data_IF_139594052401
#
_entry.id   IF_139594052401
#
_cell.length_a   1.000
_cell.length_b   1.000
_cell.length_c   1.000
_cell.angle_alpha   90.00
_cell.angle_beta   90.00
_cell.angle_gamma   90.00
#
_symmetry.space_group_name_H-M   'P 1'
#
loop_
_entity.id
_entity.type
_entity.pdbx_description
1 polymer ?
#
# COMPACT_ATOMS: atom_id res chain seq x y z
N UNK A 1 -22.42 17.41 17.55
CA UNK A 1 -22.31 16.23 16.94
C UNK A 1 -21.54 15.38 16.24
N UNK A 2 -21.69 13.99 16.70
CA UNK A 2 -20.31 13.10 16.79
C UNK A 2 -19.90 12.76 15.32
N UNK A 3 -18.81 13.45 14.84
CA UNK A 3 -18.70 13.00 13.42
C UNK A 3 -18.03 11.24 13.03
N UNK A 4 -18.76 10.89 12.15
CA UNK A 4 -18.14 9.05 11.90
C UNK A 4 -17.30 9.32 10.76
N UNK A 5 -16.04 8.60 10.85
CA UNK A 5 -15.51 7.98 9.79
C UNK A 5 -15.93 7.02 8.87
N UNK A 6 -16.06 7.47 7.80
CA UNK A 6 -16.74 6.41 6.42
C UNK A 6 -15.36 5.77 6.10
N UNK A 7 -15.22 4.79 6.11
CA UNK A 7 -13.77 3.74 5.34
C UNK A 7 -14.26 3.40 3.74
N UNK A 8 -13.32 4.44 2.82
CA UNK A 8 -13.96 3.57 1.66
C UNK A 8 -12.63 2.60 1.21
N UNK A 9 -13.00 1.48 0.29
CA UNK A 9 -11.59 0.77 -0.26
C UNK A 9 -11.67 1.23 -2.11
N UNK A 10 -10.78 2.34 -2.56
CA UNK A 10 -10.50 2.12 -3.95
C UNK A 10 -9.03 2.09 -4.39
N UNK A 11 -8.27 0.97 -3.90
CA UNK A 11 -7.30 0.20 -4.64
C UNK A 11 -6.70 0.65 -5.58
N UNK A 12 -7.52 1.08 -6.51
CA UNK A 12 -6.46 2.10 -7.98
C UNK A 12 -5.99 3.19 -8.22
N UNK A 13 -6.33 3.74 -6.68
CA UNK A 13 -5.72 5.25 -5.96
C UNK A 13 -4.46 5.42 -7.28
N UNK A 14 -3.28 5.10 -7.40
CA UNK A 14 -2.25 5.47 -7.81
C UNK A 14 -2.81 5.22 -9.52
N UNK A 15 -3.05 4.66 -10.13
CA UNK A 15 -3.69 4.68 -11.21
C UNK A 15 -5.02 5.76 -11.92
N UNK A 16 -5.66 6.15 -10.64
CA UNK A 16 -6.68 7.10 -11.28
C UNK A 16 -5.55 8.92 -10.52
N UNK A 17 -4.66 8.48 -10.10
CA UNK A 17 -3.84 9.86 -9.79
C UNK A 17 -2.78 9.50 -11.12
N UNK A 18 -3.10 8.76 -11.55
CA UNK A 18 -1.57 8.82 -13.16
C UNK A 18 -2.95 9.16 -14.00
N UNK A 19 -4.10 8.70 -13.74
CA UNK A 19 -4.80 9.47 -15.32
C UNK A 19 -5.07 10.78 -14.97
N UNK A 20 -5.61 11.09 -13.63
CA UNK A 20 -5.68 12.55 -12.98
C UNK A 20 -6.98 13.42 -13.41
N UNK A 21 -8.15 12.51 -13.65
CA UNK A 21 -9.54 12.93 -14.02
C UNK A 21 -10.30 11.85 -13.17
N UNK A 22 -11.45 13.48 -12.88
CA UNK A 22 -12.75 12.94 -12.21
C UNK A 22 -13.04 11.69 -12.69
N UNK A 23 -13.47 11.98 -14.11
CA UNK A 23 -14.03 10.44 -14.83
C UNK A 23 -12.92 9.25 -14.59
N UNK A 24 -11.83 8.96 -14.18
CA UNK A 24 -11.42 7.99 -14.38
C UNK A 24 -12.21 6.22 -14.51
N UNK A 25 -12.08 5.78 -15.01
CA UNK A 25 -12.76 4.54 -15.52
C UNK A 25 -11.66 3.34 -14.75
N UNK A 26 -12.02 3.10 -14.08
CA UNK A 26 -10.72 1.68 -13.70
C UNK A 26 -11.30 0.12 -14.56
N UNK A 27 -9.73 -0.19 -15.38
CA UNK A 27 -10.40 -1.46 -15.85
C UNK A 27 -10.68 -2.68 -15.05
N UNK A 28 -11.13 -3.48 -15.75
CA UNK A 28 -12.09 -4.51 -14.93
C UNK A 28 -11.33 -5.64 -13.83
N UNK A 29 -9.66 -6.15 -14.41
CA UNK A 29 -9.09 -6.12 -13.25
C UNK A 29 -9.42 -5.46 -12.25
N UNK A 30 -9.41 -3.99 -12.00
CA UNK A 30 -9.02 -3.36 -11.21
C UNK A 30 -10.70 -3.33 -10.08
N UNK A 31 -11.87 -3.14 -11.52
CA UNK A 31 -13.08 -2.93 -10.66
C UNK A 31 -13.04 -4.16 -9.62
N UNK A 32 -13.20 -5.23 -10.72
CA UNK A 32 -13.33 -6.71 -9.49
C UNK A 32 -12.30 -6.54 -8.35
N UNK A 33 -11.27 -6.36 -8.52
CA UNK A 33 -10.04 -6.15 -7.03
C UNK A 33 -11.21 -5.30 -6.04
N UNK A 34 -11.33 -4.21 -6.78
CA UNK A 34 -12.14 -3.44 -5.24
C UNK A 34 -13.16 -3.85 -5.21
N UNK A 35 -14.37 -4.42 -5.94
CA UNK A 35 -15.28 -5.03 -5.38
C UNK A 35 -15.28 -6.35 -4.56
N UNK A 36 -14.64 -7.17 -4.61
CA UNK A 36 -13.94 -8.51 -4.10
C UNK A 36 -13.55 -8.08 -2.54
N UNK A 37 -12.67 -6.75 -2.26
CA UNK A 37 -12.06 -6.72 -1.42
C UNK A 37 -12.41 -5.28 -0.58
N UNK A 38 -13.88 -5.22 -1.13
CA UNK A 38 -14.65 -3.95 -0.45
C UNK A 38 -14.79 -3.68 0.97
N UNK A 39 -14.59 -4.89 1.91
CA UNK A 39 -14.78 -5.03 3.17
C UNK A 39 -13.73 -5.40 3.81
N UNK A 40 -12.36 -5.21 3.06
CA UNK A 40 -11.18 -5.38 3.74
C UNK A 40 -10.86 -3.96 5.05
N UNK A 41 -11.47 -2.86 4.46
CA UNK A 41 -11.24 -1.81 5.89
C UNK A 41 -11.92 -2.02 7.27
N UNK A 42 -12.91 -3.05 7.46
CA UNK A 42 -13.45 -3.74 8.81
C UNK A 42 -12.02 -3.87 9.86
N UNK A 43 -11.02 -4.40 9.04
CA UNK A 43 -9.78 -4.87 9.78
C UNK A 43 -9.01 -3.69 10.38
N UNK A 44 -9.11 -2.48 9.61
CA UNK A 44 -8.42 -1.68 10.21
C UNK A 44 -8.78 -0.04 10.36
N UNK A 45 -10.20 -0.17 9.83
CA UNK A 45 -10.96 1.38 10.23
C UNK A 45 -10.71 1.38 12.23
N UNK A 46 -11.22 2.63 12.72
CA UNK A 46 -11.44 2.38 13.68
C UNK A 46 -12.73 1.75 14.28
N UNK A 47 -12.58 1.77 15.88
CA UNK A 47 -14.27 1.29 16.41
C UNK A 47 -15.13 2.25 16.10
N UNK A 48 -16.59 2.32 16.33
CA UNK A 48 -17.66 3.00 15.75
C UNK A 48 -17.48 3.89 14.44
N UNK A 49 -16.58 3.36 13.90
CA UNK A 49 -16.39 4.15 12.19
C UNK A 49 -17.05 2.88 11.66
N UNK A 50 -17.39 3.54 10.11
CA UNK A 50 -18.38 2.82 8.80
C UNK A 50 -17.14 2.33 8.11
N UNK A 51 -17.60 1.46 7.40
CA UNK A 51 -17.39 1.07 6.36
C UNK A 51 -17.85 0.80 4.88
N UNK A 52 -17.76 1.57 4.26
CA UNK A 52 -18.47 1.58 2.61
C UNK A 52 -18.68 0.22 1.36
N UNK A 53 -19.57 -0.63 1.89
CA UNK A 53 -20.23 -1.73 1.31
C UNK A 53 -20.82 -1.68 -0.26
N UNK A 54 -20.24 -2.33 -0.72
CA UNK A 54 -20.79 -2.62 -2.09
C UNK A 54 -22.25 -3.12 -2.15
N UNK A 55 -22.38 -3.88 -0.93
CA UNK A 55 -24.23 -3.85 -1.00
C UNK A 55 -24.72 -4.58 0.54
N UNK A 56 -26.11 -4.36 0.83
CA UNK A 56 -26.29 -4.85 2.15
C UNK A 56 -26.04 -6.51 2.31
N UNK A 57 -25.92 -7.69 0.98
CA UNK A 57 -25.66 -8.77 0.87
C UNK A 57 -24.25 -9.07 2.14
N UNK A 58 -23.36 -8.01 1.99
CA UNK A 58 -22.87 -8.35 2.82
C UNK A 58 -22.40 -8.21 4.71
N UNK A 59 -23.46 -8.20 4.74
CA UNK A 59 -23.73 -7.67 6.25
C UNK A 59 -23.79 -9.47 6.91
N UNK A 60 -24.18 -10.36 5.69
CA UNK A 60 -24.02 -11.69 6.39
C UNK A 60 -22.63 -11.79 6.92
N UNK A 61 -21.79 -11.65 5.93
CA UNK A 61 -20.12 -11.94 6.51
C UNK A 61 -19.77 -11.41 7.53
N UNK A 62 -20.17 -9.79 8.15
CA UNK A 62 -19.97 -9.48 9.02
C UNK A 62 -20.78 -9.62 10.32
N UNK A 63 -21.76 -10.08 10.43
CA UNK A 63 -22.58 -11.01 11.12
C UNK A 63 -21.42 -11.91 11.84
N UNK A 64 -21.35 -13.12 10.82
CA UNK A 64 -20.57 -14.14 10.98
C UNK A 64 -19.17 -14.06 11.87
N UNK A 65 -18.78 -13.19 11.24
CA UNK A 65 -16.87 -12.64 11.42
C UNK A 65 -17.56 -12.00 13.16
N UNK A 66 -18.46 -11.10 13.17
CA UNK A 66 -17.95 -10.91 14.34
C UNK A 66 -18.46 -11.50 15.73
N UNK A 67 -18.75 -12.93 15.46
CA UNK A 67 -18.83 -13.99 16.13
C UNK A 67 -17.39 -14.14 17.12
N UNK A 68 -16.62 -13.77 16.72
CA UNK A 68 -15.13 -14.07 16.75
C UNK A 68 -14.28 -13.06 17.16
N UNK A 69 -14.61 -11.54 16.21
CA UNK A 69 -14.34 -10.67 16.74
C UNK A 69 -15.29 -9.38 16.49
N UNK A 70 -16.22 -9.07 17.90
CA UNK A 70 -17.46 -8.36 18.32
C UNK A 70 -17.69 -6.82 17.75
N UNK A 71 -16.31 -5.87 17.90
CA UNK A 71 -15.63 -4.54 17.94
C UNK A 71 -15.73 -4.42 16.43
N UNK A 72 -15.87 -5.22 15.17
CA UNK A 72 -15.74 -4.54 14.37
C UNK A 72 -16.76 -3.38 13.71
N UNK A 73 -16.17 -2.53 12.80
CA UNK A 73 -17.20 -1.32 12.40
C UNK A 73 -18.13 -1.95 11.59
N UNK A 74 -19.39 -1.08 11.82
CA UNK A 74 -20.91 -1.63 10.67
C UNK A 74 -20.29 -1.05 9.16
N UNK A 75 -21.36 -1.64 8.53
CA UNK A 75 -21.40 -1.17 6.98
C UNK A 75 -22.51 -0.22 6.74
N UNK A 76 -22.11 0.45 5.96
CA UNK A 76 -23.17 1.43 5.32
C UNK A 76 -23.08 1.38 2.99
N UNK A 77 -24.03 1.22 3.17
CA UNK A 77 -24.34 1.22 1.37
C UNK A 77 -24.60 2.81 1.09
N UNK A 78 -24.21 2.89 -0.67
CA UNK A 78 -24.05 3.95 -1.05
C UNK A 78 -25.28 4.75 -0.75
N UNK A 79 -26.55 3.83 -0.90
CA UNK A 79 -27.92 4.94 -0.95
C UNK A 79 -27.78 4.90 0.69
N UNK A 80 -27.57 4.71 1.35
CA UNK A 80 -27.36 5.39 3.10
C UNK A 80 -26.48 6.06 3.10
N UNK A 81 -25.55 6.45 2.81
CA UNK A 81 -24.24 8.05 2.81
C UNK A 81 -25.36 8.92 2.70
N UNK A 82 -26.21 9.02 1.72
CA UNK A 82 -27.05 10.26 1.49
C UNK A 82 -27.91 10.83 2.39
N UNK A 83 -28.40 9.85 3.22
CA UNK A 83 -29.04 10.56 4.95
C UNK A 83 -28.43 10.25 6.10
N UNK A 84 -26.88 10.08 5.76
CA UNK A 84 -26.53 9.86 7.38
C UNK A 84 -25.63 11.22 7.28
N UNK A 85 -25.63 12.03 8.71
CA UNK A 85 -24.98 13.06 8.71
C UNK A 85 -23.52 12.74 9.06
N UNK A 86 -23.45 14.06 9.20
CA UNK A 86 -21.27 14.20 9.87
C UNK A 86 -20.55 13.05 9.28
N UNK A 87 -20.85 12.40 8.23
CA UNK A 87 -19.60 11.67 7.83
C UNK A 87 -18.22 12.04 7.33
N UNK A 88 -16.96 12.05 7.82
CA UNK A 88 -15.71 12.24 7.21
C UNK A 88 -15.07 11.23 6.51
N UNK A 89 -15.23 11.22 5.26
CA UNK A 89 -14.66 10.14 4.36
C UNK A 89 -13.42 9.81 4.42
N UNK A 90 -12.63 8.60 4.64
CA UNK A 90 -11.18 8.09 4.51
C UNK A 90 -11.31 6.94 3.91
N UNK A 91 -11.03 7.67 2.35
CA UNK A 91 -10.67 6.45 1.36
C UNK A 91 -9.23 6.35 1.41
N UNK A 92 -8.99 4.85 0.59
CA UNK A 92 -7.41 4.11 0.55
C UNK A 92 -6.88 5.23 0.00
N UNK A 93 -7.26 6.12 -0.84
CA UNK A 93 -6.22 7.36 -1.13
C UNK A 93 -7.26 7.85 -1.82
N UNK A 94 -6.78 9.73 -1.78
CA UNK A 94 -7.72 10.73 -2.21
C UNK A 94 -7.22 10.87 -3.64
N UNK A 95 -8.20 10.92 -4.94
CA UNK A 95 -7.79 11.03 -6.21
C UNK A 95 -9.32 11.73 -6.30
N UNK A 96 -8.94 12.65 -7.78
CA UNK A 96 -10.12 13.13 -8.60
C UNK A 96 -11.65 12.49 -8.33
N UNK A 97 -11.32 11.28 -9.10
CA UNK A 97 -12.58 10.75 -9.13
C UNK A 97 -13.41 9.84 -8.11
N UNK A 98 -12.42 9.65 -6.88
CA UNK A 98 -12.98 9.08 -4.89
C UNK A 98 -13.90 10.41 -4.90
N UNK A 99 -12.97 11.38 -4.86
CA UNK A 99 -13.70 12.49 -4.68
C UNK A 99 -14.85 13.30 -5.19
N UNK A 100 -14.83 12.66 -6.63
CA UNK A 100 -16.30 13.36 -7.27
C UNK A 100 -17.16 12.40 -6.73
N UNK A 101 -17.10 11.18 -7.02
CA UNK A 101 -17.62 9.67 -6.28
C UNK A 101 -18.64 10.07 -4.85
N UNK A 102 -17.93 10.80 -4.35
CA UNK A 102 -18.41 11.16 -2.88
C UNK A 102 -19.29 12.34 -2.74
N UNK A 103 -18.69 13.65 -3.74
CA UNK A 103 -19.67 14.24 -3.79
C UNK A 103 -21.09 14.09 -4.08
N UNK A 104 -20.90 13.34 -5.46
CA UNK A 104 -22.30 12.64 -5.78
C UNK A 104 -23.19 11.30 -4.94
N UNK A 105 -22.51 11.51 -3.49
CA UNK A 105 -23.10 10.78 -2.58
C UNK A 105 -23.72 11.88 -1.38
N UNK A 106 -23.67 13.06 -1.79
CA UNK A 106 -23.94 13.89 -0.71
C UNK A 106 -22.76 14.22 0.22
N UNK A 107 -22.07 14.02 0.10
CA UNK A 107 -20.77 14.59 1.04
C UNK A 107 -20.80 16.13 0.91
N UNK A 108 -20.55 17.01 2.11
CA UNK A 108 -20.43 18.07 2.33
C UNK A 108 -19.06 18.18 1.39
N UNK A 109 -18.81 19.44 0.34
CA UNK A 109 -17.57 20.10 0.31
C UNK A 109 -16.53 20.03 1.02
N UNK A 110 -16.79 20.66 2.64
CA UNK A 110 -16.16 20.83 3.57
C UNK A 110 -14.91 20.27 4.14
N UNK A 111 -15.38 18.54 3.92
CA UNK A 111 -14.62 17.39 4.49
C UNK A 111 -14.10 16.45 2.80
N UNK A 112 -14.25 17.49 2.22
CA UNK A 112 -13.78 16.69 0.87
C UNK A 112 -12.38 17.56 0.41
N UNK A 113 -11.48 16.86 -0.05
CA UNK A 113 -10.40 17.63 -0.52
C UNK A 113 -10.31 18.94 -1.84
N UNK A 114 -9.78 19.73 -1.60
CA UNK A 114 -9.99 20.40 -3.02
C UNK A 114 -9.15 20.44 -3.95
N UNK A 115 -9.09 20.96 -5.00
CA UNK A 115 -8.75 20.62 -6.48
C UNK A 115 -7.09 21.23 -6.04
N UNK A 116 -6.53 21.92 -5.13
CA UNK A 116 -5.36 22.41 -4.70
C UNK A 116 -4.50 21.05 -4.17
N UNK A 117 -5.06 21.18 -2.87
CA UNK A 117 -5.54 19.85 -2.09
C UNK A 117 -4.92 18.42 -2.88
N UNK A 118 -5.85 18.24 -3.39
CA UNK A 118 -5.89 17.11 -4.76
C UNK A 118 -4.42 17.08 -5.88
N UNK A 119 -4.40 18.01 -6.23
CA UNK A 119 -3.45 18.77 -6.91
C UNK A 119 -1.54 18.51 -6.32
N UNK A 120 -1.47 18.81 -5.14
CA UNK A 120 -0.52 18.86 -3.92
C UNK A 120 -0.76 16.95 -3.80
N UNK A 121 -1.30 16.31 -3.29
CA UNK A 121 -1.57 15.34 -3.05
C UNK A 121 -0.84 14.15 -3.93
N UNK A 122 -1.30 14.44 -5.61
CA UNK A 122 -0.81 13.64 -6.55
C UNK A 122 0.51 13.83 -6.80
N UNK A 123 1.33 15.41 -6.48
CA UNK A 123 2.58 15.51 -6.60
C UNK A 123 3.42 14.78 -5.33
N UNK A 124 2.77 14.93 -4.71
CA UNK A 124 3.45 14.14 -3.57
C UNK A 124 3.52 12.50 -3.25
N UNK A 125 2.37 11.40 -4.38
CA UNK A 125 2.57 10.81 -4.51
C UNK A 125 3.26 10.22 -5.48
N UNK A 126 3.96 11.52 -6.34
CA UNK A 126 4.77 11.06 -7.54
C UNK A 126 6.01 10.53 -7.12
N UNK A 127 6.60 9.38 -7.56
CA UNK A 127 8.10 9.29 -7.65
C UNK A 127 8.98 10.13 -7.47
N UNK A 128 9.19 11.18 -8.29
CA UNK A 128 10.26 11.75 -8.08
C UNK A 128 10.18 12.52 -6.85
N UNK A 129 9.27 12.32 -5.76
CA UNK A 129 9.79 12.95 -4.25
C UNK A 129 10.37 11.47 -3.68
N UNK A 130 10.00 10.00 -3.82
CA UNK A 130 11.21 9.35 -3.65
C UNK A 130 12.43 9.24 -4.04
N UNK A 131 12.59 9.91 -4.90
CA UNK A 131 14.07 10.27 -5.92
C UNK A 131 15.17 11.47 -5.02
N UNK A 132 14.03 12.31 -4.72
CA UNK A 132 15.02 13.63 -3.84
C UNK A 132 14.84 13.09 -2.07
N UNK A 133 13.86 12.18 -1.69
CA UNK A 133 14.36 11.87 -0.42
C UNK A 133 15.41 11.10 -0.13
N UNK A 134 15.50 9.95 -1.08
CA UNK A 134 16.70 9.33 -1.54
C UNK A 134 17.59 9.96 -1.29
N UNK A 135 17.90 10.92 -2.17
CA UNK A 135 19.50 11.58 -1.78
C UNK A 135 19.76 12.23 -0.40
N UNK A 136 18.50 12.58 0.25
CA UNK A 136 18.74 13.05 1.65
C UNK A 136 19.12 11.83 2.63
N UNK A 137 18.76 10.66 2.32
CA UNK A 137 18.68 9.74 3.15
C UNK A 137 20.11 9.07 3.09
N UNK A 138 21.12 9.19 2.39
CA UNK A 138 22.05 8.59 1.92
C UNK A 138 23.37 9.17 2.91
N UNK A 139 22.81 8.90 4.48
CA UNK A 139 23.36 9.38 5.86
C UNK A 139 25.07 8.91 6.03
N UNK A 140 25.17 7.83 5.56
CA UNK A 140 26.65 7.13 5.92
C UNK A 140 27.04 6.19 5.19
N UNK A 141 27.55 5.02 5.47
CA UNK A 141 28.16 4.13 4.33
C UNK A 141 27.52 2.83 4.75
N UNK A 142 26.13 2.59 5.64
CA UNK A 142 25.22 2.00 6.29
C UNK A 142 24.02 2.14 4.73
N UNK A 143 24.30 3.24 4.01
CA UNK A 143 22.76 3.33 2.96
C UNK A 143 23.80 3.26 1.50
N UNK A 144 22.55 3.21 0.47
CA UNK A 144 23.22 3.00 -0.73
C UNK A 144 21.72 3.36 -1.54
N UNK A 145 21.58 2.90 -2.91
CA UNK A 145 20.98 3.32 -4.02
C UNK A 145 20.76 4.71 -4.45
N UNK A 146 20.44 4.44 -6.00
CA UNK A 146 20.72 5.93 -7.11
C UNK A 146 19.08 5.26 -7.73
N UNK A 147 18.37 6.42 -7.83
CA UNK A 147 17.44 6.78 -8.17
C UNK A 147 17.48 8.36 -9.28
N UNK A 148 16.76 8.14 -10.55
CA UNK A 148 16.79 9.14 -11.30
C UNK A 148 15.61 9.77 -11.81
N UNK A 149 15.38 10.95 -12.03
CA UNK A 149 13.74 11.11 -12.57
C UNK A 149 14.22 11.97 -13.82
N UNK A 150 13.96 11.39 -14.56
CA UNK A 150 14.55 11.84 -16.12
C UNK A 150 13.33 12.45 -17.10
N UNK A 151 13.49 14.00 -17.71
CA UNK A 151 12.64 14.52 -18.43
C UNK A 151 12.97 14.52 -19.81
N UNK A 152 13.82 13.45 -20.20
CA UNK A 152 14.04 13.82 -21.44
C UNK A 152 13.86 12.45 -21.81
N UNK A 153 13.52 11.97 -22.94
CA UNK A 153 13.90 10.41 -23.90
C UNK A 153 14.83 10.24 -24.24
N UNK A 154 15.82 11.30 -24.42
CA UNK A 154 17.37 10.56 -25.06
C UNK A 154 18.11 10.33 -23.43
N UNK A 155 18.07 11.05 -22.51
CA UNK A 155 18.72 10.19 -21.02
C UNK A 155 17.92 9.20 -20.65
N UNK A 156 16.47 8.78 -20.55
CA UNK A 156 15.95 7.55 -21.11
C UNK A 156 16.79 6.47 -21.65
N UNK A 157 17.17 6.67 -22.69
CA UNK A 157 17.43 5.86 -23.69
C UNK A 157 19.25 5.80 -23.23
N UNK A 158 19.66 6.91 -22.83
CA UNK A 158 21.16 6.74 -22.45
C UNK A 158 21.35 5.85 -21.58
N UNK A 159 20.50 6.52 -20.38
CA UNK A 159 20.28 5.74 -18.92
C UNK A 159 20.31 3.87 -19.27
N UNK A 160 19.49 3.68 -20.13
CA UNK A 160 19.24 2.05 -20.55
C UNK A 160 20.19 1.77 -20.90
N UNK A 161 21.22 2.05 -22.40
CA UNK A 161 21.96 1.75 -22.68
C UNK A 161 23.05 1.46 -21.77
N UNK A 162 23.76 2.57 -21.39
CA UNK A 162 24.85 2.23 -20.43
C UNK A 162 24.63 1.00 -19.21
N UNK A 163 23.68 0.99 -19.07
CA UNK A 163 23.47 -0.25 -18.04
C UNK A 163 23.04 -1.33 -17.84
N UNK A 164 23.62 -2.42 -17.72
CA UNK A 164 23.58 -3.89 -18.16
C UNK A 164 22.23 -5.07 -18.34
N UNK A 165 21.39 -4.00 -16.78
CA UNK A 165 20.09 -4.64 -16.58
C UNK A 165 19.91 -2.91 -15.51
N UNK A 166 19.01 -2.47 -15.76
CA UNK A 166 17.99 -1.48 -15.13
C UNK A 166 16.76 -1.80 -15.15
N UNK A 167 15.72 -0.73 -14.07
CA UNK A 167 14.67 -0.42 -14.00
C UNK A 167 13.91 0.76 -14.47
N UNK A 168 13.54 0.65 -15.30
CA UNK A 168 12.60 2.28 -15.71
C UNK A 168 10.80 2.06 -14.69
N UNK A 169 10.89 3.00 -14.12
CA UNK A 169 9.44 2.87 -13.56
C UNK A 169 8.55 4.24 -14.21
N UNK A 170 7.32 4.36 -14.43
CA UNK A 170 6.36 4.87 -14.54
C UNK A 170 5.72 6.12 -12.94
N UNK A 171 6.41 7.37 -12.90
CA UNK A 171 6.24 8.20 -11.59
C UNK A 171 5.04 8.08 -10.86
N UNK A 172 3.89 7.54 -11.13
CA UNK A 172 2.36 7.49 -10.89
C UNK A 172 1.86 5.69 -10.91
N UNK A 173 2.12 4.92 -11.00
CA UNK A 173 1.77 3.23 -10.36
C UNK A 173 1.56 2.79 -9.62
N UNK A 174 1.00 1.52 -9.37
CA UNK A 174 0.94 0.73 -8.35
C UNK A 174 1.17 -0.25 -8.48
N UNK A 175 1.37 -1.36 -7.34
CA UNK A 175 1.29 -3.08 -7.48
C UNK A 175 2.17 -3.63 -8.76
N UNK A 176 3.37 -2.56 -8.59
CA UNK A 176 4.16 -3.53 -9.83
C UNK A 176 3.74 -3.14 -11.22
N UNK A 177 2.51 -2.37 -11.48
CA UNK A 177 2.06 -1.96 -12.81
C UNK A 177 3.26 -1.24 -13.24
N UNK A 178 3.54 -0.10 -14.42
CA UNK A 178 4.14 0.65 -14.62
C UNK A 178 5.91 0.90 -14.32
N UNK A 179 6.30 -0.78 -14.14
CA UNK A 179 7.52 -1.43 -13.98
C UNK A 179 8.17 -1.79 -15.36
N UNK A 180 9.16 -1.39 -15.58
CA UNK A 180 9.88 -2.23 -17.20
C UNK A 180 11.23 -2.56 -16.71
N UNK A 181 11.88 -3.81 -16.73
CA UNK A 181 12.66 -4.41 -16.40
C UNK A 181 14.01 -4.23 -18.22
N UNK A 182 14.79 -3.58 -18.12
CA UNK A 182 15.64 -2.97 -19.40
C UNK A 182 16.85 -3.79 -18.99
N UNK A 183 17.31 -4.77 -20.03
CA UNK A 183 18.99 -5.32 -20.21
C UNK A 183 19.64 -4.26 -21.25
N UNK A 184 20.20 -3.59 -21.01
CA UNK A 184 20.83 -2.52 -22.05
C UNK A 184 20.51 -2.20 -23.80
N UNK A 185 19.21 -2.83 -23.54
CA UNK A 185 18.58 -2.31 -25.16
C UNK A 185 17.73 -1.41 -25.37
N UNK A 186 17.60 -0.29 -25.58
CA UNK A 186 16.27 0.33 -25.81
C UNK A 186 15.51 0.35 -27.02
N UNK A 187 14.32 -0.92 -26.81
CA UNK A 187 13.35 -1.27 -27.91
C UNK A 187 12.51 -0.29 -28.44
N UNK A 188 11.88 -0.09 -29.49
CA UNK A 188 11.04 0.67 -30.03
C UNK A 188 9.81 0.08 -29.03
N UNK A 189 9.36 -0.88 -28.64
CA UNK A 189 8.11 -0.66 -27.56
C UNK A 189 8.72 0.17 -26.23
N UNK A 190 9.72 -0.23 -25.62
CA UNK A 190 10.16 0.40 -24.57
C UNK A 190 10.07 2.30 -24.55
N UNK A 191 10.63 2.60 -25.81
CA UNK A 191 10.43 3.46 -26.40
C UNK A 191 9.11 4.71 -26.64
N UNK A 192 8.46 3.83 -27.17
CA UNK A 192 7.02 4.16 -27.45
C UNK A 192 6.01 4.35 -26.07
N UNK A 193 6.34 2.95 -25.00
CA UNK A 193 5.91 2.81 -23.72
C UNK A 193 6.14 4.41 -22.77
N UNK A 194 7.66 4.56 -22.69
CA UNK A 194 8.24 5.66 -22.18
C UNK A 194 7.95 6.85 -22.40
N UNK A 195 8.15 7.28 -23.92
CA UNK A 195 7.44 8.42 -24.27
C UNK A 195 5.75 8.86 -24.06
N UNK A 196 4.86 7.94 -23.76
CA UNK A 196 3.44 7.72 -23.21
C UNK A 196 3.22 8.17 -21.85
N UNK A 197 4.29 7.61 -21.14
CA UNK A 197 3.98 7.75 -19.71
C UNK A 197 5.41 8.95 -19.20
N UNK A 198 6.00 9.48 -20.35
CA UNK A 198 6.27 10.84 -19.97
C UNK A 198 5.73 12.46 -20.29
N UNK A 199 5.28 11.68 -21.43
CA UNK A 199 3.88 13.02 -21.77
C UNK A 199 2.70 12.87 -20.75
N UNK A 200 1.99 12.04 -20.21
CA UNK A 200 0.99 11.31 -18.63
C UNK A 200 1.32 12.42 -17.95
N UNK A 201 3.02 11.77 -17.48
CA UNK A 201 3.47 11.99 -16.39
C UNK A 201 4.47 12.96 -15.86
N UNK A 202 5.27 14.01 -17.32
CA UNK A 202 6.25 14.93 -16.77
C UNK A 202 7.69 14.11 -17.08
N UNK A 203 7.50 12.54 -16.74
CA UNK A 203 8.90 12.24 -16.62
C UNK A 203 8.87 10.56 -16.52
N UNK A 204 10.21 10.24 -16.07
CA UNK A 204 10.33 8.88 -16.04
C UNK A 204 11.19 8.37 -14.75
N UNK A 205 11.26 7.90 -13.87
CA UNK A 205 12.18 7.33 -13.03
C UNK A 205 13.07 5.98 -13.39
N UNK A 206 14.48 6.33 -13.05
CA UNK A 206 15.46 5.32 -13.59
C UNK A 206 16.00 4.86 -12.82
N UNK A 207 16.39 3.61 -12.83
CA UNK A 207 17.16 2.72 -11.53
C UNK A 207 17.98 1.49 -11.70
N UNK A 208 19.37 1.83 -11.12
CA UNK A 208 19.85 0.53 -11.53
C UNK A 208 19.53 -0.57 -10.92
N UNK A 209 19.67 -2.16 -10.50
CA UNK A 209 19.27 -3.24 -9.88
C UNK A 209 19.79 -3.57 -8.83
N UNK A 210 19.40 -3.72 -7.72
CA UNK A 210 20.48 -4.13 -6.65
C UNK A 210 19.87 -5.76 -6.66
N UNK A 211 21.06 -6.37 -5.62
CA UNK A 211 20.93 -7.60 -5.44
C UNK A 211 20.23 -7.57 -3.81
N UNK A 212 19.17 -7.24 -3.80
CA UNK A 212 18.37 -7.47 -2.66
C UNK A 212 17.92 -8.73 -2.11
N UNK A 213 18.04 -8.42 -0.73
CA UNK A 213 18.08 -9.83 0.68
C UNK A 213 16.63 -9.68 1.06
N UNK A 214 16.11 -7.99 1.38
CA UNK A 214 15.34 -7.88 1.81
C UNK A 214 14.45 -6.94 1.74
N UNK A 215 12.50 -6.94 1.75
CA UNK A 215 11.82 -5.95 1.19
C UNK A 215 11.31 -5.32 2.52
N UNK A 216 11.01 -4.48 3.28
CA UNK A 216 10.66 -3.97 4.28
C UNK A 216 9.98 -2.16 3.95
N UNK A 217 8.96 -2.02 4.31
CA UNK A 217 8.74 -0.59 4.62
C UNK A 217 8.46 -0.22 6.06
N UNK A 218 8.65 1.45 6.43
CA UNK A 218 8.66 2.05 7.72
C UNK A 218 6.93 2.90 7.12
N UNK A 219 6.27 2.88 8.26
CA UNK A 219 5.14 2.78 7.95
C UNK A 219 5.41 4.43 9.00
N UNK A 220 3.78 5.20 8.21
CA UNK A 220 3.29 6.73 9.39
C UNK A 220 2.16 6.99 9.11
N UNK A 221 1.76 8.00 10.26
CA UNK A 221 0.33 8.74 10.20
C UNK A 221 1.12 10.24 10.17
N UNK A 222 0.49 11.02 8.75
CA UNK A 222 0.52 11.92 8.72
C UNK A 222 -0.69 13.19 9.47
N UNK A 223 -0.77 13.94 10.48
CA UNK A 223 -1.66 14.77 11.11
C UNK A 223 -1.05 16.13 10.60
N UNK A 224 -1.76 16.87 9.86
CA UNK A 224 -2.05 18.36 9.36
C UNK A 224 -1.52 19.17 10.63
N UNK A 225 -0.83 19.83 10.82
CA UNK A 225 -0.59 20.88 11.62
C UNK A 225 0.62 20.02 13.16
N UNK A 226 0.27 18.70 13.09
CA UNK A 226 1.06 17.68 14.67
C UNK A 226 2.23 17.35 13.79
N UNK A 227 2.43 16.77 12.73
CA UNK A 227 3.41 16.54 12.17
C UNK A 227 3.83 14.90 11.56
N UNK A 228 4.31 14.44 11.78
CA UNK A 228 4.14 12.64 11.23
C UNK A 228 5.07 11.65 12.50
N UNK A 229 3.95 10.58 12.94
CA UNK A 229 4.34 9.81 13.41
C UNK A 229 4.68 8.23 12.82
N UNK A 230 5.71 7.62 13.38
CA UNK A 230 6.03 6.28 13.06
C UNK A 230 4.71 5.22 13.68
N UNK A 231 3.95 4.62 12.80
CA UNK A 231 2.74 3.64 12.72
C UNK A 231 3.46 2.13 13.01
N UNK A 232 5.09 1.96 12.51
CA UNK A 232 5.31 0.67 12.42
C UNK A 232 6.05 0.04 11.28
N UNK A 233 6.51 -0.85 11.50
CA UNK A 233 7.80 -1.54 10.03
C UNK A 233 6.63 -2.37 9.71
N UNK A 234 6.77 -2.96 8.48
CA UNK A 234 6.19 -3.70 7.81
C UNK A 234 6.89 -4.65 6.60
N UNK A 235 7.07 -6.08 7.11
CA UNK A 235 8.27 -7.09 6.29
C UNK A 235 7.13 -7.77 5.00
N UNK A 236 8.03 -7.44 4.33
CA UNK A 236 7.09 -7.93 2.92
C UNK A 236 7.72 -8.79 1.27
N UNK A 237 6.90 -9.29 0.80
CA UNK A 237 7.29 -10.15 -0.03
C UNK A 237 7.35 -9.96 -1.70
N UNK A 238 8.11 -9.47 -2.52
CA UNK A 238 7.90 -9.48 -4.30
C UNK A 238 8.14 -10.65 -4.60
N UNK A 239 7.77 -10.27 -5.95
CA UNK A 239 8.30 -11.41 -7.12
C UNK A 239 9.33 -11.44 -7.57
N UNK A 240 9.99 -11.82 -8.56
CA UNK A 240 11.08 -11.48 -9.15
C UNK A 240 10.89 -10.29 -10.15
N UNK A 241 9.50 -9.73 -10.78
CA UNK A 241 9.41 -8.69 -11.35
C UNK A 241 8.89 -7.43 -10.94
N UNK A 242 9.09 -8.01 -9.13
CA UNK A 242 8.14 -7.01 -8.47
C UNK A 242 7.27 -6.81 -7.86
N UNK A 243 5.93 -7.65 -8.25
CA UNK A 243 4.74 -7.76 -7.89
C UNK A 243 4.71 -8.14 -6.25
N UNK A 244 3.76 -7.31 -5.72
CA UNK A 244 3.81 -7.61 -4.27
C UNK A 244 2.62 -8.48 -4.21
N UNK A 245 3.55 -9.61 -2.73
CA UNK A 245 2.74 -11.29 -2.46
C UNK A 245 2.23 -11.52 -1.32
N UNK A 246 2.39 -10.49 -0.22
CA UNK A 246 1.92 -10.54 1.09
C UNK A 246 2.64 -10.06 2.12
N UNK A 247 2.49 -9.93 3.15
CA UNK A 247 3.11 -9.40 4.01
C UNK A 247 3.20 -10.25 5.64
N UNK A 248 4.75 -10.38 5.84
CA UNK A 248 4.87 -11.42 7.57
C UNK A 248 4.29 -10.32 8.09
N UNK A 249 3.23 -11.14 9.06
CA UNK A 249 2.71 -10.64 10.53
C UNK A 249 3.84 -11.01 11.36
N UNK A 250 4.49 -10.05 12.22
CA UNK A 250 5.04 -10.17 12.72
C UNK A 250 4.87 -8.51 13.81
N UNK A 251 5.48 -8.42 15.15
CA UNK A 251 5.37 -7.32 15.77
C UNK A 251 6.94 -6.12 15.58
N UNK A 252 6.87 -5.36 15.96
CA UNK A 252 8.34 -4.31 15.55
C UNK A 252 9.80 -4.68 16.11
N UNK A 253 9.35 -5.55 17.35
CA UNK A 253 10.82 -5.93 17.94
C UNK A 253 11.49 -6.94 17.10
N UNK A 254 10.62 -8.27 16.69
CA UNK A 254 11.26 -9.61 15.97
C UNK A 254 11.43 -8.71 14.39
N UNK A 255 10.71 -7.77 13.59
CA UNK A 255 10.94 -7.18 12.40
C UNK A 255 12.62 -6.49 12.62
N UNK A 256 12.68 -5.75 13.78
CA UNK A 256 14.02 -5.15 13.78
C UNK A 256 15.09 -6.13 14.35
N UNK A 257 14.67 -6.98 14.89
CA UNK A 257 15.63 -8.12 15.40
C UNK A 257 15.97 -8.94 13.78
N UNK A 258 15.37 -8.97 13.04
CA UNK A 258 15.51 -9.85 12.15
C UNK A 258 16.23 -8.74 10.58
N UNK A 259 15.87 -7.53 10.68
CA UNK A 259 16.80 -6.48 9.94
C UNK A 259 17.95 -6.05 10.70
N UNK A 260 18.32 -6.70 11.72
CA UNK A 260 19.29 -6.20 12.23
C UNK A 260 20.21 -7.14 12.18
N UNK A 261 19.90 -8.37 11.62
CA UNK A 261 21.19 -9.34 11.30
C UNK A 261 21.93 -8.92 10.04
N UNK A 262 21.14 -7.78 8.98
CA UNK A 262 22.29 -7.76 8.18
C UNK A 262 22.79 -6.20 8.31
N UNK A 263 22.15 -5.53 9.32
CA UNK A 263 22.53 -3.68 9.35
C UNK A 263 22.32 -3.61 10.24
N UNK A 264 23.19 -2.56 11.30
CA UNK A 264 22.99 -2.23 12.78
C UNK A 264 21.61 -1.38 12.65
N UNK A 265 21.07 -1.99 14.10
CA UNK A 265 19.75 -1.17 14.67
C UNK A 265 19.43 0.26 14.32
N UNK A 266 20.76 0.86 15.19
CA UNK A 266 21.20 2.29 15.15
C UNK A 266 21.16 3.08 14.03
N UNK A 267 21.28 2.45 12.94
CA UNK A 267 20.89 2.38 11.15
C UNK A 267 19.26 2.58 11.04
N UNK A 268 18.49 1.35 11.55
CA UNK A 268 17.17 1.69 11.22
C UNK A 268 16.55 2.95 12.32
N UNK A 269 17.30 2.98 13.19
CA UNK A 269 16.35 4.15 14.09
C UNK A 269 16.83 5.47 13.73
N UNK A 270 17.98 5.80 13.22
CA UNK A 270 18.53 6.86 12.56
C UNK A 270 17.60 7.50 11.18
N UNK A 271 17.42 5.81 10.62
CA UNK A 271 16.39 6.73 9.55
C UNK A 271 15.36 6.50 9.59
N UNK A 272 14.37 6.09 10.72
CA UNK A 272 13.23 6.53 11.11
C UNK A 272 13.27 8.15 11.14
N UNK A 273 14.07 8.39 12.36
CA UNK A 273 13.91 9.77 12.87
C UNK A 273 14.04 10.97 12.06
N UNK A 274 15.36 10.60 10.76
CA UNK A 274 15.45 11.19 9.53
C UNK A 274 13.92 11.40 8.96
N UNK A 275 13.55 10.37 8.16
CA UNK A 275 12.60 10.01 7.84
C UNK A 275 10.79 11.04 8.17
N UNK A 276 10.68 10.81 9.41
CA UNK A 276 9.71 11.25 9.85
C UNK A 276 9.51 13.09 10.01
N UNK A 277 10.83 13.56 10.01
CA UNK A 277 11.39 15.20 10.27
C UNK A 277 11.21 15.46 8.11
N UNK A 278 11.98 14.90 7.20
CA UNK A 278 11.60 15.18 6.34
C UNK A 278 10.72 15.00 5.39
N UNK A 279 9.27 13.78 5.85
CA UNK A 279 8.03 13.43 5.54
C UNK A 279 7.20 14.53 5.71
N UNK A 280 7.46 14.82 7.12
CA UNK A 280 6.45 15.99 7.77
C UNK A 280 6.97 17.24 7.35
N UNK A 281 8.09 17.88 7.06
CA UNK A 281 8.09 19.03 5.87
C UNK A 281 7.91 19.21 4.91
N UNK A 282 7.43 18.13 3.93
CA UNK A 282 7.37 17.92 2.95
C UNK A 282 5.44 17.54 2.83
N UNK A 283 5.07 17.05 3.96
CA UNK A 283 3.57 17.02 3.78
C UNK A 283 2.59 17.90 4.81
N UNK A 284 3.24 18.75 5.66
CA UNK A 284 2.50 19.82 6.17
C UNK A 284 1.19 20.45 5.33
N UNK A 285 0.51 20.98 6.02
CA UNK A 285 -0.81 21.27 5.29
C UNK A 285 -1.10 20.61 3.96
N UNK A 286 -0.43 19.83 3.41
CA UNK A 286 -0.79 18.84 2.26
C UNK A 286 -2.33 17.36 2.39
N UNK A 287 -1.26 16.38 3.46
CA UNK A 287 -1.72 15.04 3.48
C UNK A 287 -2.13 15.06 5.09
N UNK A 288 -3.23 13.98 5.14
CA UNK A 288 -3.70 13.68 6.78
C UNK A 288 -3.97 11.97 6.44
N UNK A 289 -3.82 11.22 6.93
CA UNK A 289 -3.89 9.61 6.93
C UNK A 289 -2.48 8.92 6.90
N UNK A 290 -2.53 7.59 6.37
CA UNK A 290 -0.93 6.88 6.46
C UNK A 290 -0.55 6.96 5.66
N UNK A 291 0.15 6.67 5.51
CA UNK A 291 1.47 6.27 4.33
C UNK A 291 3.05 4.92 4.59
N UNK A 292 3.37 4.89 3.60
CA UNK A 292 4.40 4.01 3.72
C UNK A 292 5.68 4.02 2.80
N UNK A 293 6.70 4.19 3.29
CA UNK A 293 8.18 4.49 2.41
C UNK A 293 8.48 3.02 2.42
N UNK A 294 8.48 2.42 1.41
CA UNK A 294 9.07 1.71 1.09
C UNK A 294 10.47 1.13 1.04
N UNK A 295 11.64 0.25 1.21
CA UNK A 295 12.77 -0.16 1.63
C UNK A 295 13.30 -1.56 0.72
N UNK A 296 14.35 -1.24 0.65
CA UNK A 296 15.49 -2.73 0.36
C UNK A 296 16.49 -2.87 1.23
N UNK A 297 17.16 -3.87 1.90
CA UNK A 297 18.36 -4.42 2.21
C UNK A 297 19.17 -5.01 0.81
N UNK A 298 20.11 -4.46 0.92
CA UNK A 298 20.90 -4.59 -1.01
C UNK A 298 22.03 -5.24 -0.21
N UNK A 299 22.76 -6.34 -0.92
CA UNK A 299 23.74 -7.17 -0.67
C UNK A 299 24.34 -6.44 -2.15
N UNK A 300 26.02 -6.23 -1.39
CA UNK A 300 27.22 -5.74 -1.88
C UNK A 300 28.76 -6.70 -1.94
N UNK A 301 29.14 -6.71 -2.80
CA UNK A 301 30.57 -8.31 -3.13
C UNK A 301 31.52 -7.24 -2.03
N UNK A 302 31.58 -6.03 -1.82
CA UNK A 302 32.65 -4.89 -1.36
C UNK A 302 32.68 -4.88 0.28
N UNK A 303 33.17 -4.56 1.06
CA UNK A 303 33.20 -3.70 2.49
C UNK A 303 32.26 -3.84 2.56
N UNK A 304 31.57 -3.86 3.77
CA UNK A 304 30.29 -3.70 4.40
C UNK A 304 29.02 -4.34 3.36
N UNK A 305 29.02 -5.60 3.52
CA UNK A 305 28.90 -6.60 2.55
C UNK A 305 26.61 -6.08 2.13
N UNK A 306 26.12 -5.71 3.40
CA UNK A 306 24.56 -5.66 3.54
C UNK A 306 24.66 -3.81 4.23
N UNK A 307 23.78 -2.90 3.07
CA UNK A 307 23.55 -1.89 3.21
C UNK A 307 21.56 -1.09 2.75
N UNK A 308 21.21 -0.55 3.43
CA UNK A 308 19.62 0.27 3.48
C UNK A 308 19.65 0.71 2.38
N UNK A 309 18.85 0.36 1.37
CA UNK A 309 17.82 0.98 0.28
C UNK A 309 16.98 1.93 1.11
N UNK A 310 17.32 3.30 1.28
CA UNK A 310 16.40 3.39 2.32
C UNK A 310 15.00 4.31 2.01
N UNK A 311 14.86 4.32 0.19
CA UNK A 311 13.50 5.00 -0.55
C UNK A 311 13.52 4.43 -1.46
N UNK A 312 12.69 3.64 -1.91
CA UNK A 312 12.46 3.08 -3.26
C UNK A 312 11.08 3.70 -3.38
N UNK A 313 10.25 4.06 -2.92
CA UNK A 313 8.61 4.32 -3.32
C UNK A 313 7.98 4.80 -2.30
N UNK A 314 7.22 6.30 -1.93
CA UNK A 314 6.79 6.84 -1.21
C UNK A 314 5.13 6.55 -1.51
N UNK A 315 4.41 5.63 -0.50
CA UNK A 315 2.87 5.24 -0.88
C UNK A 315 2.15 6.56 -0.03
N UNK A 316 1.63 7.36 -0.62
CA UNK A 316 0.75 8.43 0.16
C UNK A 316 -0.43 7.98 0.46
N UNK A 317 -0.89 6.77 0.67
CA UNK A 317 -2.13 6.69 0.81
C UNK A 317 -2.08 5.69 2.21
N UNK A 318 -3.42 4.65 2.51
CA UNK A 318 -3.27 3.13 2.66
C UNK A 318 -3.22 2.41 2.01
N UNK A 319 -2.15 1.59 2.56
CA UNK A 319 -0.85 0.04 2.09
C UNK A 319 -1.51 -0.68 2.51
N UNK A 320 -0.82 -2.01 1.78
CA UNK A 320 -1.63 -3.46 2.38
C UNK A 320 -0.21 -3.63 3.66
N UNK A 321 0.96 -2.91 3.71
CA UNK A 321 1.66 -2.80 5.10
C UNK A 321 1.00 -2.59 6.08
N UNK A 322 -0.06 -1.03 6.29
CA UNK A 322 -0.76 -0.85 7.50
C UNK A 322 -1.93 -1.60 7.53
N UNK A 323 -2.44 -2.28 6.19
CA UNK A 323 -3.61 -3.59 6.89
C UNK A 323 -2.77 -4.37 7.48
N UNK A 324 -1.88 -4.43 7.15
CA UNK A 324 -1.55 -6.19 7.74
C UNK A 324 -0.94 -5.62 9.14
N UNK A 325 -0.57 -4.71 9.38
CA UNK A 325 0.28 -4.22 10.92
C UNK A 325 -0.99 -3.74 11.80
N UNK A 326 -1.92 -2.73 11.35
CA UNK A 326 -3.15 -2.80 12.32
C UNK A 326 -4.10 -3.98 12.36
N UNK A 327 -4.10 -4.97 11.58
CA UNK A 327 -4.67 -5.83 11.91
C UNK A 327 -3.94 -7.18 12.86
N UNK A 328 -2.47 -7.22 12.60
CA UNK A 328 -1.67 -8.12 13.99
C UNK A 328 -1.81 -7.20 14.78
N UNK A 329 -1.59 -5.68 14.89
CA UNK A 329 -2.20 -5.09 16.59
C UNK A 329 -3.25 -5.57 17.40
N UNK A 330 -4.28 -5.35 16.56
CA UNK A 330 -5.41 -5.38 17.04
C UNK A 330 -6.35 -6.86 17.31
N UNK A 331 -5.42 -7.59 16.15
CA UNK A 331 -6.48 -9.34 16.16
C UNK A 331 -5.56 -10.32 16.18
N UNK A 332 -4.54 -10.38 16.56
CA UNK A 332 -3.28 -11.94 16.73
C UNK A 332 -2.46 -11.26 18.14
N UNK A 333 -2.09 -12.33 18.94
CA UNK A 333 -1.73 -12.71 20.14
C UNK A 333 0.10 -12.20 19.96
N UNK A 334 0.48 -11.95 20.35
CA UNK A 334 1.78 -11.09 20.66
C UNK A 334 2.43 -12.16 20.57
N UNK A 335 3.63 -12.27 19.65
CA UNK A 335 4.81 -13.61 19.56
C UNK A 335 4.31 -14.51 18.48
N UNK A 336 2.80 -14.75 17.76
CA UNK A 336 2.72 -15.64 16.80
C UNK A 336 2.99 -14.85 15.60
N UNK A 337 2.99 -15.44 14.70
CA UNK A 337 3.59 -15.47 13.32
C UNK A 337 2.80 -15.78 12.52
N UNK A 338 2.76 -14.52 11.41
CA UNK A 338 1.33 -15.30 10.50
C UNK A 338 2.02 -14.37 8.87
N UNK A 339 1.27 -14.65 7.99
CA UNK A 339 1.37 -14.23 6.82
C UNK A 339 0.23 -13.78 6.15
N UNK A 340 -0.40 -12.30 6.05
CA UNK A 340 -1.59 -11.44 5.01
C UNK A 340 -0.78 -11.86 3.42
N UNK A 341 -1.88 -12.12 3.03
CA UNK A 341 -1.77 -12.49 0.92
C UNK A 341 -2.67 -11.84 0.74
N UNK A 342 -2.62 -11.25 -0.49
CA UNK A 342 -3.75 -10.70 -1.80
C UNK A 342 -3.42 -11.49 -2.67
N UNK A 343 -4.48 -12.45 -3.12
CA UNK A 343 -4.27 -13.51 -4.25
C UNK A 343 -5.29 -13.18 -5.57
N UNK A 344 -4.84 -13.36 -6.67
CA UNK A 344 -5.64 -13.28 -7.54
C UNK A 344 -5.78 -15.10 -8.26
N UNK A 345 -7.00 -15.23 -8.29
CA UNK A 345 -7.46 -16.53 -9.00
C UNK A 345 -8.22 -16.13 -10.07
N UNK A 346 -8.18 -17.06 -11.35
CA UNK A 346 -8.42 -16.91 -12.89
C UNK A 346 -9.84 -17.48 -12.24
N UNK A 347 -10.21 -18.89 -11.79
CA UNK A 347 -11.40 -19.10 -11.74
C UNK A 347 -11.67 -18.71 -9.80
N UNK A 348 -13.27 -18.26 -9.83
CA UNK A 348 -13.82 -18.02 -8.72
C UNK A 348 -13.83 -19.65 -7.90
N UNK A 349 -14.59 -20.86 -8.55
CA UNK A 349 -14.80 -22.08 -8.25
C UNK A 349 -13.11 -22.56 -7.75
N UNK A 350 -12.12 -22.52 -8.49
CA UNK A 350 -11.06 -22.99 -7.69
C UNK A 350 -10.60 -21.88 -6.33
N UNK A 351 -11.31 -20.99 -6.21
CA UNK A 351 -11.04 -20.00 -5.14
C UNK A 351 -12.07 -20.75 -4.18
N UNK A 352 -13.30 -20.86 -4.26
CA UNK A 352 -14.35 -21.61 -2.93
C UNK A 352 -13.77 -22.93 -2.58
N UNK A 353 -13.19 -24.04 -3.64
CA UNK A 353 -12.86 -24.97 -3.14
C UNK A 353 -11.41 -24.81 -2.09
N UNK A 354 -10.72 -23.77 -2.23
CA UNK A 354 -9.23 -23.47 -1.53
C UNK A 354 -9.58 -23.06 -0.23
N UNK A 355 -10.76 -22.15 -0.23
CA UNK A 355 -11.14 -21.57 1.07
C UNK A 355 -11.84 -22.67 2.19
N UNK A 356 -12.34 -23.58 1.18
CA UNK A 356 -13.30 -24.17 2.14
C UNK A 356 -12.14 -25.12 2.69
N UNK A 357 -11.28 -25.80 1.75
CA UNK A 357 -10.09 -26.70 2.61
C UNK A 357 -9.29 -25.99 2.86
N UNK A 358 -8.97 -24.69 3.25
CA UNK A 358 -8.42 -24.06 4.25
C UNK A 358 -9.14 -23.77 5.37
N UNK A 359 -10.32 -23.57 5.56
CA UNK A 359 -11.02 -23.18 6.48
C UNK A 359 -11.34 -24.69 7.19
N UNK A 360 -11.42 -25.68 6.61
CA UNK A 360 -10.99 -27.42 7.10
C UNK A 360 -10.25 -27.49 8.06
N UNK A 361 -8.90 -27.24 7.49
CA UNK A 361 -7.65 -28.20 7.56
C UNK A 361 -7.24 -27.17 8.53
N UNK A 362 -7.19 -25.69 8.96
CA UNK A 362 -6.82 -24.87 9.51
C UNK A 362 -7.66 -24.07 10.48
N UNK A 363 -8.13 -24.67 11.04
CA UNK A 363 -9.44 -23.42 11.59
C UNK A 363 -9.26 -22.48 12.80
N UNK A 364 -9.72 -21.65 12.65
CA UNK A 364 -9.11 -20.43 13.57
C UNK A 364 -9.44 -20.87 14.48
N UNK A 365 -7.98 -20.27 15.53
CA UNK A 365 -7.70 -20.51 16.57
C UNK A 365 -7.24 -19.69 17.75
N UNK A 366 -7.98 -19.19 18.60
CA UNK A 366 -8.00 -17.74 19.32
C UNK A 366 -7.98 -17.70 21.06
N UNK A 367 -7.53 -17.36 21.58
CA UNK A 367 -7.01 -17.13 22.81
C UNK A 367 -7.30 -15.81 23.18
N UNK A 368 -8.70 -15.58 24.42
CA UNK A 368 -8.56 -14.08 24.74
C UNK A 368 -9.27 -12.55 23.67
N UNK A 369 -9.88 -13.24 22.57
CA UNK A 369 -9.95 -12.51 21.84
C UNK A 369 -8.84 -12.41 20.50
N UNK A 370 -7.68 -12.47 20.57
CA UNK A 370 -6.69 -12.82 19.24
C UNK A 370 -6.30 -14.14 18.83
N UNK A 371 -5.74 -14.02 17.99
CA UNK A 371 -5.85 -15.16 16.92
C UNK A 371 -4.03 -15.67 17.32
N UNK A 372 -4.05 -17.13 17.36
CA UNK A 372 -2.70 -17.64 17.92
C UNK A 372 -2.51 -18.47 16.35
N UNK A 373 -3.42 -19.33 15.58
CA UNK A 373 -3.22 -20.05 14.73
C UNK A 373 -4.22 -19.99 13.87
N UNK A 374 -4.60 -20.97 12.75
CA UNK A 374 -4.92 -20.98 11.48
C UNK A 374 -4.93 -20.26 10.46
N UNK A 375 -6.35 -20.28 9.62
CA UNK A 375 -6.81 -18.99 8.27
C UNK A 375 -8.02 -18.67 8.48
N UNK A 376 -8.00 -17.41 7.91
CA UNK A 376 -9.11 -16.43 8.43
C UNK A 376 -9.12 -15.54 6.91
N UNK A 377 -9.99 -15.87 6.01
CA UNK A 377 -10.59 -15.01 4.98
C UNK A 377 -10.70 -13.66 5.93
N UNK A 378 -10.55 -12.19 5.33
CA UNK A 378 -10.17 -11.26 5.85
C UNK A 378 -11.69 -10.32 5.03
N UNK A 379 -12.41 -10.94 3.66
CA UNK A 379 -13.14 -10.74 2.98
C UNK A 379 -14.28 -11.70 2.30
N UNK A 380 -15.85 -11.34 2.34
CA UNK A 380 -16.57 -12.59 1.95
C UNK A 380 -16.27 -13.34 0.40
N UNK A 381 -15.97 -14.60 0.62
CA UNK A 381 -15.87 -15.84 -0.52
C UNK A 381 -17.63 -15.89 -1.30
N UNK A 382 -17.97 -15.17 -2.55
CA UNK A 382 -18.62 -15.45 -3.33
C UNK A 382 -18.41 -16.37 -4.72
N UNK A 383 -19.40 -16.79 -5.22
CA UNK A 383 -19.24 -17.21 -6.38
C UNK A 383 -18.71 -17.03 -7.56
N UNK A 384 -18.58 -15.18 -7.49
CA UNK A 384 -18.12 -14.22 -8.53
C UNK A 384 -16.55 -13.75 -8.11
N UNK A 385 -15.94 -14.65 -6.75
CA UNK A 385 -14.61 -13.13 -5.93
C UNK A 385 -13.12 -14.19 -6.87
N UNK A 386 -12.77 -12.88 -7.43
CA UNK A 386 -11.33 -13.88 -7.98
C UNK A 386 -9.95 -12.90 -7.81
N UNK A 387 -10.34 -12.10 -6.55
CA UNK A 387 -9.38 -11.92 -5.40
C UNK A 387 -9.73 -12.12 -4.18
N UNK A 388 -8.59 -12.87 -3.63
CA UNK A 388 -8.89 -12.69 -1.76
C UNK A 388 -7.68 -11.96 -0.74
N UNK A 389 -8.31 -11.66 0.36
CA UNK A 389 -7.59 -11.27 1.32
C UNK A 389 -7.64 -11.73 2.72
N UNK A 390 -6.64 -12.54 2.77
CA UNK A 390 -6.11 -13.56 3.82
C UNK A 390 -5.18 -14.06 4.47
N UNK A 391 -5.67 -14.07 6.04
CA UNK A 391 -3.97 -14.37 7.07
C UNK A 391 -4.19 -15.89 7.54
N UNK A 392 -2.69 -16.29 7.38
CA UNK A 392 -2.64 -17.81 7.96
C UNK A 392 -1.95 -17.60 9.03
N UNK A 393 -1.61 -18.46 10.05
CA UNK A 393 -0.70 -18.76 11.23
C UNK A 393 -0.44 -20.09 11.60
N UNK A 394 0.72 -20.33 11.39
CA UNK A 394 1.12 -21.55 11.97
C UNK A 394 1.34 -21.58 13.20
N UNK A 395 1.14 -22.66 13.69
CA UNK A 395 1.56 -23.16 15.43
C UNK A 395 2.76 -23.79 15.58
#
# INVERSE_FOLDING_TARGET
MNHRFLYIFNPDHDLALANNTANYMPSAPARRLSEDLALLPVWYAGEESLVLAPSTYNSAFLNEIRIAFPHLPDLLTEPEVTVTENLIPVPWGWNPSVRKRLSSLGIPAEVLPDQRQLGAIRKMSHRSLAVKVLADLQLNKNFCGESFYLTDSNDVRRFVENHTICLLKAPLSGSGKGLNWCKGIYTPPLSHWSEHVMKQQEGMVAEPVYDKVEDFAMQFYADTGKGVTFAGYSLFNTTASGAYTGNVLLPDEVIEQKLSTYVPLSSLHELRFQLEKIVASQLDGIYTGYLGVDMMICRFTDALQYRIHPCVEINLRMNMGMTARLFYNRYVRTGSKGMFRVNYFFSPAQWMERHLYLSKKYPLRMVDGKIIAGYLSLVPVTPKSQYSASVFFIT
#
